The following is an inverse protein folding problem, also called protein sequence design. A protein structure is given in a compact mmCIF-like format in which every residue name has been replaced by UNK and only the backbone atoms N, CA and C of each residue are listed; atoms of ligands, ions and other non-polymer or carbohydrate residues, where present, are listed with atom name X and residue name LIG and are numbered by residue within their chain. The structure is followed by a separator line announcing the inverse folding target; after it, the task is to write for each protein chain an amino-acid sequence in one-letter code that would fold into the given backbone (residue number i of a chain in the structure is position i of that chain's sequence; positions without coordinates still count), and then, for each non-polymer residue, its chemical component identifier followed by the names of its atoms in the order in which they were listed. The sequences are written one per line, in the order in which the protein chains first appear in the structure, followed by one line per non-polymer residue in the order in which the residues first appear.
data_IF_101676432469
#
_entry.id   IF_101676432469
#
_cell.length_a   1.000
_cell.length_b   1.000
_cell.length_c   1.000
_cell.angle_alpha   90.00
_cell.angle_beta   90.00
_cell.angle_gamma   90.00
#
_symmetry.space_group_name_H-M   'P 1'
#
loop_
_entity.id
_entity.type
_entity.pdbx_description
1 polymer ?
#
# COMPACT_ATOMS: atom_id res chain seq x y z
N UNK A 1 8.30 -14.99 18.93
CA UNK A 1 9.65 -15.03 17.71
C UNK A 1 8.68 -14.46 16.80
N UNK A 2 9.92 -13.46 15.99
CA UNK A 2 9.21 -12.72 14.75
C UNK A 2 9.76 -13.69 13.36
N UNK A 3 8.32 -14.27 12.97
CA UNK A 3 8.17 -15.17 11.68
C UNK A 3 8.86 -14.57 10.54
N UNK A 4 7.81 -13.64 10.26
CA UNK A 4 8.36 -12.14 9.07
C UNK A 4 8.24 -11.10 9.54
N UNK A 5 8.90 -9.95 8.08
CA UNK A 5 8.34 -9.18 8.15
C UNK A 5 8.86 -8.23 7.03
N UNK A 6 7.67 -7.33 6.28
CA UNK A 6 7.68 -7.11 5.41
C UNK A 6 7.12 -5.31 5.63
N UNK A 7 7.70 -4.74 3.90
CA UNK A 7 6.94 -3.55 3.75
C UNK A 7 5.82 -3.53 2.94
N UNK A 8 4.65 -2.88 3.75
CA UNK A 8 3.42 -2.89 3.56
C UNK A 8 2.64 -1.55 2.68
N UNK A 9 3.25 -0.69 2.87
CA UNK A 9 2.67 0.40 2.40
C UNK A 9 3.91 1.70 2.70
N UNK A 10 3.51 2.53 1.69
CA UNK A 10 4.41 4.04 1.61
C UNK A 10 2.73 4.99 1.94
N UNK A 11 3.59 5.91 2.64
CA UNK A 11 2.61 7.30 2.97
C UNK A 11 2.77 8.55 2.99
N UNK A 12 2.21 9.25 1.94
CA UNK A 12 2.70 11.20 2.01
C UNK A 12 1.49 11.50 2.18
N UNK A 13 1.27 12.81 2.89
CA UNK A 13 0.47 13.64 3.45
C UNK A 13 0.53 14.97 2.57
N UNK A 14 0.20 14.79 1.70
CA UNK A 14 0.24 16.04 0.47
C UNK A 14 -0.03 17.70 1.43
N UNK A 15 0.63 19.01 1.35
CA UNK A 15 -0.01 19.79 2.26
C UNK A 15 -1.43 20.60 1.42
N UNK A 16 -2.05 21.04 2.27
CA UNK A 16 -3.12 21.63 2.28
C UNK A 16 -3.83 22.32 0.81
N UNK A 17 -2.65 23.00 0.63
CA UNK A 17 -2.66 24.18 -1.11
C UNK A 17 -2.36 23.35 -2.09
N UNK A 18 -2.36 21.86 -2.10
CA UNK A 18 -2.26 21.20 -3.73
C UNK A 18 -3.66 20.80 -4.00
N UNK A 19 -3.91 21.07 -5.11
CA UNK A 19 -5.21 21.07 -5.82
C UNK A 19 -4.62 19.93 -6.51
N UNK A 20 -5.77 19.10 -7.02
CA UNK A 20 -6.10 17.52 -7.53
C UNK A 20 -4.70 17.07 -8.00
N UNK A 21 -4.34 15.92 -7.68
CA UNK A 21 -3.27 15.54 -8.23
C UNK A 21 -3.32 14.55 -9.67
N UNK A 22 -2.91 15.48 -10.49
CA UNK A 22 -3.35 14.83 -12.39
C UNK A 22 -2.88 13.82 -12.07
N UNK A 23 -3.39 12.90 -13.58
CA UNK A 23 -2.91 11.79 -13.53
C UNK A 23 -2.13 11.30 -14.22
N UNK A 24 -0.93 12.25 -14.65
CA UNK A 24 0.69 12.54 -15.20
C UNK A 24 1.37 12.06 -13.63
N UNK A 25 0.81 12.58 -12.71
CA UNK A 25 1.78 12.53 -11.30
C UNK A 25 1.48 10.65 -10.81
N UNK A 26 0.38 10.12 -11.12
CA UNK A 26 0.14 9.15 -10.70
C UNK A 26 0.92 8.10 -11.56
N UNK A 27 0.56 8.49 -12.77
CA UNK A 27 1.42 7.70 -13.87
C UNK A 27 3.28 7.57 -13.83
N UNK A 28 3.49 8.79 -13.37
CA UNK A 28 4.59 9.31 -12.29
C UNK A 28 5.02 8.37 -11.34
N UNK A 29 4.39 8.47 -10.27
CA UNK A 29 4.61 7.53 -8.88
C UNK A 29 4.47 5.65 -9.53
N UNK A 30 3.65 5.54 -10.63
CA UNK A 30 3.79 3.86 -11.06
C UNK A 30 4.68 3.71 -11.87
N UNK A 31 5.72 4.85 -12.40
CA UNK A 31 6.94 4.81 -13.61
C UNK A 31 8.09 4.15 -11.96
N UNK A 32 7.58 5.07 -10.61
CA UNK A 32 9.02 4.89 -9.87
C UNK A 32 8.78 3.71 -9.34
N UNK A 33 7.34 3.10 -9.71
CA UNK A 33 7.46 1.76 -8.85
C UNK A 33 7.91 0.32 -9.65
N UNK A 34 8.25 0.99 -10.80
CA UNK A 34 9.04 -0.78 -11.20
C UNK A 34 9.66 -1.52 -11.01
N UNK A 35 10.37 -0.83 -10.02
CA UNK A 35 11.72 -1.76 -9.65
C UNK A 35 11.45 -2.39 -8.30
N UNK A 36 9.49 -1.82 -8.11
CA UNK A 36 9.65 -2.20 -6.25
C UNK A 36 8.01 -2.79 -6.66
N UNK A 37 7.56 -4.18 -5.68
CA UNK A 37 6.35 -5.11 -5.89
C UNK A 37 5.25 -4.16 -5.26
N UNK A 38 4.51 -2.85 -6.15
CA UNK A 38 3.42 -2.28 -5.57
C UNK A 38 2.10 -2.85 -5.97
N UNK A 39 1.52 -3.07 -5.25
CA UNK A 39 -0.17 -3.63 -5.37
C UNK A 39 -1.14 -2.85 -5.79
N UNK A 40 -1.34 -1.39 -5.71
CA UNK A 40 -2.47 -0.17 -5.33
C UNK A 40 -1.73 0.74 -4.74
N UNK A 41 -2.33 2.09 -5.86
CA UNK A 41 -1.92 3.71 -5.33
C UNK A 41 -3.28 4.33 -5.24
N UNK A 42 -3.24 4.44 -4.11
CA UNK A 42 -4.89 5.22 -2.93
C UNK A 42 -4.66 6.65 -2.95
N UNK A 43 -5.25 7.50 -3.32
CA UNK A 43 -5.00 9.22 -3.37
C UNK A 43 -6.74 9.46 -2.58
N UNK A 44 -6.59 9.63 -1.24
CA UNK A 44 -8.09 10.09 -0.44
C UNK A 44 -8.25 11.88 -0.65
N UNK A 45 -9.52 12.44 -0.26
CA UNK A 45 -9.83 13.33 -0.85
C UNK A 45 -9.44 14.47 0.32
N UNK A 46 -8.34 13.78 1.42
CA UNK A 46 -7.73 14.54 2.11
C UNK A 46 -6.19 14.92 1.89
N UNK A 47 -6.07 14.31 0.46
CA UNK A 47 -4.62 14.76 -0.15
C UNK A 47 -3.77 13.72 0.81
N UNK A 48 -4.32 12.51 0.91
CA UNK A 48 -3.08 11.63 1.45
C UNK A 48 -3.17 10.58 0.17
N UNK A 49 -1.85 9.98 0.09
CA UNK A 49 -1.38 9.80 -0.89
C UNK A 49 -1.27 8.40 0.02
N UNK A 50 -1.51 7.11 -0.63
CA UNK A 50 -1.46 5.64 0.10
C UNK A 50 -0.75 4.88 -1.15
N UNK A 51 0.31 4.17 -1.15
CA UNK A 51 0.76 3.18 -1.92
C UNK A 51 1.35 1.91 -1.05
N UNK A 52 0.33 0.92 -1.62
CA UNK A 52 0.30 -0.31 -0.88
C UNK A 52 1.32 -1.24 -1.46
N UNK A 53 2.35 -1.73 -0.46
CA UNK A 53 3.54 -2.88 -1.14
C UNK A 53 3.50 -4.17 -0.53
N UNK A 54 3.97 -4.92 -0.97
CA UNK A 54 4.22 -6.27 -0.53
C UNK A 54 5.90 -6.69 -0.70
N UNK A 55 6.38 -6.30 0.26
CA UNK A 55 8.12 -6.02 -0.01
C UNK A 55 8.93 -6.72 1.22
N UNK A 56 9.32 -8.30 1.03
CA UNK A 56 10.27 -8.54 2.48
C UNK A 56 11.11 -7.89 3.08
N UNK A 57 10.94 -8.05 3.93
CA UNK A 57 12.16 -7.19 4.78
C UNK A 57 13.87 -7.76 4.39
N UNK A 58 14.69 -7.03 3.58
CA UNK A 58 15.80 -7.21 3.40
C UNK A 58 16.47 -6.13 3.79
N UNK A 59 17.70 -5.84 3.76
CA UNK A 59 18.76 -4.27 3.99
C UNK A 59 18.49 -3.98 2.29
N UNK A 60 18.64 -4.57 1.55
CA UNK A 60 18.32 -4.28 0.07
C UNK A 60 17.15 -3.38 -0.22
N UNK A 61 16.33 -4.38 0.20
CA UNK A 61 14.34 -3.69 0.03
C UNK A 61 13.91 -2.55 0.77
N UNK A 62 15.16 -2.30 2.13
CA UNK A 62 14.95 -1.55 3.04
C UNK A 62 15.47 0.16 2.32
N UNK A 63 17.01 -0.17 1.87
CA UNK A 63 17.35 1.16 0.68
C UNK A 63 16.30 1.31 -0.27
N UNK A 64 15.78 0.35 -1.22
CA UNK A 64 15.24 0.51 -2.03
C UNK A 64 13.83 1.20 -1.45
N UNK A 65 12.90 0.90 -0.83
CA UNK A 65 11.92 1.64 -0.35
C UNK A 65 11.95 2.79 0.34
N UNK A 66 13.03 3.25 1.07
CA UNK A 66 13.84 4.86 1.31
C UNK A 66 13.91 5.49 -0.21
N UNK A 67 14.67 5.13 -1.22
CA UNK A 67 15.29 5.41 -2.17
C UNK A 67 13.64 5.69 -3.05
N UNK A 68 12.62 5.32 -3.22
CA UNK A 68 11.31 4.92 -3.79
C UNK A 68 10.89 6.62 -3.28
N UNK A 69 10.92 6.11 -1.64
CA UNK A 69 9.98 7.32 -0.79
C UNK A 69 10.46 8.51 -1.35
N UNK A 70 11.70 8.72 -1.29
CA UNK A 70 12.11 10.27 -1.21
C UNK A 70 12.16 10.64 -3.24
N UNK A 71 12.10 9.63 -4.01
CA UNK A 71 11.85 10.32 -5.34
C UNK A 71 10.54 10.89 -5.59
N UNK A 72 9.18 9.85 -4.79
CA UNK A 72 7.86 10.11 -4.86
C UNK A 72 7.81 11.51 -4.11
N UNK A 73 8.66 11.78 -3.01
CA UNK A 73 8.30 13.33 -2.33
C UNK A 73 8.91 14.35 -3.11
N UNK A 74 9.89 13.97 -3.77
CA UNK A 74 10.35 15.21 -4.45
C UNK A 74 9.44 15.64 -5.43
N UNK A 75 8.84 14.31 -6.55
CA UNK A 75 7.88 14.76 -7.37
C UNK A 75 6.75 15.01 -7.00
N UNK A 76 6.03 14.75 -5.80
CA UNK A 76 5.20 15.22 -4.78
C UNK A 76 5.36 16.80 -3.81
N UNK A 77 6.87 17.47 -4.33
CA UNK A 77 7.22 18.49 -3.40
C UNK A 77 6.77 18.43 -2.20
N UNK A 78 6.58 17.29 -1.40
CA UNK A 78 6.96 17.30 0.09
C UNK A 78 7.59 16.59 0.91
N UNK A 79 7.85 17.12 1.74
CA UNK A 79 9.06 17.42 2.31
C UNK A 79 9.27 16.22 3.51
N UNK A 80 8.45 15.31 3.74
CA UNK A 80 8.58 13.95 4.56
C UNK A 80 7.16 12.97 3.88
N UNK A 81 7.06 11.63 4.06
CA UNK A 81 6.66 10.28 4.13
C UNK A 81 7.23 9.36 5.07
N UNK A 82 5.88 8.46 5.39
CA UNK A 82 5.88 7.49 6.03
C UNK A 82 6.50 5.83 5.19
N UNK A 83 7.13 5.11 6.00
CA UNK A 83 7.15 3.31 5.57
C UNK A 83 6.30 3.06 6.58
N UNK A 84 5.48 2.23 6.22
CA UNK A 84 4.63 0.99 7.39
C UNK A 84 5.27 -0.04 7.06
N UNK A 85 5.67 -0.62 8.27
CA UNK A 85 6.30 -1.71 8.26
C UNK A 85 5.47 -3.11 9.13
N UNK A 86 5.21 -3.76 8.30
CA UNK A 86 4.35 -5.05 9.24
C UNK A 86 5.74 -6.36 9.61
N UNK A 87 4.96 -6.79 10.95
CA UNK A 87 6.38 -7.99 11.56
C UNK A 87 4.80 -9.02 11.99
N UNK A 88 5.43 -9.98 11.58
CA UNK A 88 4.42 -11.30 12.41
C UNK A 88 5.09 -11.98 13.37
N UNK A 89 4.49 -12.27 14.54
CA UNK A 89 4.62 -12.54 15.78
C UNK A 89 4.18 -13.76 15.91
N UNK A 90 4.85 -15.19 16.06
CA UNK A 90 4.54 -16.15 16.75
C UNK A 90 4.83 -16.29 18.49
N UNK A 91 3.89 -16.72 19.14
CA UNK A 91 3.75 -16.86 20.77
C UNK A 91 3.35 -18.13 20.90
N UNK A 92 3.89 -19.04 21.68
CA UNK A 92 3.35 -20.42 22.22
C UNK A 92 1.85 -21.09 21.54
N UNK A 93 0.99 -19.80 21.89
CA UNK A 93 -0.50 -20.33 21.34
C UNK A 93 -1.26 -19.17 20.86
N UNK A 94 -0.52 -17.98 19.56
CA UNK A 94 -1.27 -17.26 19.02
C UNK A 94 0.17 -16.52 17.95
N UNK A 95 -0.85 -16.36 16.73
CA UNK A 95 0.27 -15.52 15.54
C UNK A 95 -0.51 -14.03 16.13
N UNK A 96 0.42 -13.11 16.27
CA UNK A 96 0.28 -11.96 15.91
C UNK A 96 0.54 -11.05 15.10
N UNK A 97 0.31 -9.63 14.89
CA UNK A 97 0.39 -8.53 13.48
C UNK A 97 1.17 -7.43 14.40
N UNK A 98 2.19 -6.67 13.87
CA UNK A 98 2.47 -5.56 14.68
C UNK A 98 2.69 -4.80 13.18
N UNK A 99 2.73 -3.60 13.61
CA UNK A 99 2.56 -2.11 12.74
C UNK A 99 3.50 -1.38 13.05
N UNK A 100 5.01 -0.90 12.07
CA UNK A 100 5.92 -0.15 12.84
C UNK A 100 5.84 0.75 11.61
N UNK A 101 6.08 2.16 12.23
CA UNK A 101 6.21 3.62 11.31
C UNK A 101 7.75 4.24 11.23
N UNK A 102 7.94 4.54 10.00
CA UNK A 102 8.85 4.86 9.78
C UNK A 102 9.36 6.29 8.75
N UNK A 103 9.40 7.72 9.59
CA UNK A 103 9.16 8.61 8.75
C UNK A 103 10.17 8.85 8.26
N UNK A 104 10.23 8.85 6.84
CA UNK A 104 11.30 9.18 5.88
C UNK A 104 11.50 10.62 5.33
N UNK A 105 12.44 11.92 5.08
CA UNK A 105 12.83 12.90 5.11
C UNK A 105 14.06 12.90 4.19
N UNK A 106 14.50 13.87 3.69
CA UNK A 106 15.49 14.71 2.95
C UNK A 106 17.22 14.44 3.82
N UNK A 107 16.67 14.12 5.02
CA UNK A 107 18.04 14.22 6.03
C UNK A 107 18.10 12.48 6.95
N UNK A 108 17.43 11.83 6.96
CA UNK A 108 16.98 10.28 7.82
C UNK A 108 15.92 9.86 8.02
N UNK A 109 15.95 8.80 8.20
CA UNK A 109 14.83 8.18 8.92
C UNK A 109 14.37 7.85 9.69
N UNK A 110 13.63 7.61 10.46
CA UNK A 110 13.04 8.13 12.01
C UNK A 110 12.16 6.77 12.38
N UNK A 111 12.50 6.87 13.74
CA UNK A 111 10.50 5.59 14.01
C UNK A 111 9.46 6.58 14.51
N UNK A 112 8.90 6.45 13.79
CA UNK A 112 7.59 7.41 14.17
C UNK A 112 6.59 6.56 14.30
N UNK A 113 5.31 7.14 15.02
CA UNK A 113 4.04 6.92 14.91
C UNK A 113 3.78 6.91 13.29
N UNK A 114 2.78 5.77 12.93
CA UNK A 114 1.87 6.28 11.64
C UNK A 114 0.95 7.25 11.60
N UNK A 115 0.47 7.83 10.53
CA UNK A 115 -0.24 9.35 10.82
C UNK A 115 -2.01 8.55 11.37
N UNK A 116 -2.23 9.44 12.20
CA UNK A 116 -3.86 8.40 12.79
C UNK A 116 -5.07 9.09 11.49
N UNK A 117 -4.36 8.20 10.23
CA UNK A 117 -5.86 8.34 9.32
C UNK A 117 -6.65 6.70 9.71
N UNK A 118 -7.88 6.94 9.77
CA UNK A 118 -8.28 5.07 10.68
C UNK A 118 -8.42 4.69 8.96
N UNK A 119 -8.77 5.23 7.91
CA UNK A 119 -9.41 4.85 6.68
C UNK A 119 -7.53 3.65 6.40
N UNK A 120 -6.55 4.40 6.39
CA UNK A 120 -5.24 4.15 6.43
C UNK A 120 -4.86 2.54 6.82
N UNK A 121 -5.05 3.17 8.22
CA UNK A 121 -4.37 1.88 9.36
C UNK A 121 -5.32 0.27 9.19
N UNK A 122 -6.90 1.04 8.67
CA UNK A 122 -7.96 -0.14 8.74
C UNK A 122 -7.06 -1.18 7.12
N UNK A 123 -6.65 -0.34 5.91
CA UNK A 123 -6.66 -0.81 4.19
C UNK A 123 -5.23 -1.14 4.37
N UNK A 124 -4.30 -0.74 5.31
CA UNK A 124 -2.70 -1.38 5.87
C UNK A 124 -3.48 -3.18 6.66
N UNK A 125 -3.84 -3.15 7.26
CA UNK A 125 -4.62 -4.49 8.29
C UNK A 125 -5.45 -5.18 6.84
N UNK A 126 -6.22 -4.69 6.42
CA UNK A 126 -7.20 -4.86 5.33
C UNK A 126 -6.21 -6.09 4.13
N UNK A 127 -5.23 -5.24 3.75
CA UNK A 127 -3.96 -5.79 2.86
C UNK A 127 -3.74 -6.61 3.41
N UNK A 128 -3.53 -6.99 4.71
CA UNK A 128 -2.55 -8.00 5.48
C UNK A 128 -2.82 -9.64 5.60
N UNK A 129 -3.60 -10.04 4.63
CA UNK A 129 -4.40 -11.61 4.94
C UNK A 129 -4.85 -11.74 5.74
N UNK A 130 -5.48 -11.03 7.23
CA UNK A 130 -6.05 -11.63 8.05
C UNK A 130 -7.81 -11.19 8.28
N UNK A 131 -8.22 -10.48 7.17
CA UNK A 131 -9.44 -10.20 7.18
C UNK A 131 -10.45 -11.62 6.32
N UNK A 132 -10.73 -12.12 7.28
CA UNK A 132 -11.45 -13.36 6.33
C UNK A 132 -13.00 -13.01 5.33
N UNK A 133 -13.59 -11.75 6.46
CA UNK A 133 -13.85 -11.35 5.50
C UNK A 133 -13.94 -10.29 4.54
N UNK A 134 -13.04 -10.05 4.24
CA UNK A 134 -12.63 -8.85 2.81
C UNK A 134 -11.81 -9.59 2.07
N UNK A 135 -11.50 -11.03 2.74
CA UNK A 135 -11.33 -12.29 1.54
C UNK A 135 -11.87 -13.18 0.78
N UNK A 136 -13.30 -12.75 1.81
CA UNK A 136 -14.70 -13.47 0.70
C UNK A 136 -15.29 -12.17 0.07
N UNK A 137 -15.26 -10.76 0.38
CA UNK A 137 -15.67 -10.30 -0.90
C UNK A 137 -14.97 -10.07 -1.71
N UNK A 138 -13.53 -9.87 -1.67
CA UNK A 138 -12.80 -9.62 -3.13
C UNK A 138 -12.98 -11.14 -3.91
N UNK A 139 -12.90 -12.48 -3.28
CA UNK A 139 -12.98 -13.82 -3.85
C UNK A 139 -14.45 -13.91 -5.41
N UNK A 140 -15.64 -12.68 -3.99
CA UNK A 140 -16.95 -12.85 -4.71
C UNK A 140 -17.02 -11.92 -5.42
N UNK A 141 -16.08 -10.77 -5.38
CA UNK A 141 -16.04 -9.73 -6.46
C UNK A 141 -15.68 -10.04 -8.11
N UNK A 142 -14.42 -11.25 -7.27
CA UNK A 142 -13.48 -11.99 -8.43
C UNK A 142 -14.61 -13.01 -9.12
N UNK A 143 -15.72 -13.62 -8.55
CA UNK A 143 -16.60 -14.55 -9.12
C UNK A 143 -17.48 -13.70 -10.03
N UNK A 144 -18.08 -12.69 -9.32
CA UNK A 144 -18.92 -11.99 -10.21
C UNK A 144 -18.57 -11.12 -11.32
N UNK A 145 -17.16 -10.93 -11.86
CA UNK A 145 -16.41 -10.50 -12.77
C UNK A 145 -16.36 -11.68 -13.91
N UNK A 146 -15.97 -12.99 -13.25
CA UNK A 146 -15.52 -13.78 -13.86
C UNK A 146 -17.10 -14.43 -14.83
N UNK A 147 -18.25 -14.04 -14.31
CA UNK A 147 -19.78 -14.40 -14.80
C UNK A 147 -19.67 -13.96 -15.33
N UNK A 148 -19.63 -12.34 -15.01
CA UNK A 148 -19.99 -11.08 -16.76
C UNK A 148 -19.22 -11.59 -18.05
N UNK A 149 -18.33 -12.02 -17.72
CA UNK A 149 -17.19 -12.23 -18.71
C UNK A 149 -17.78 -12.82 -19.60
N UNK A 150 -18.21 -14.77 -18.84
CA UNK A 150 -18.59 -15.67 -19.26
C UNK A 150 -19.96 -15.37 -19.95
N UNK A 151 -20.83 -14.44 -19.77
CA UNK A 151 -21.68 -14.32 -20.34
C UNK A 151 -21.68 -13.55 -21.05
N UNK A 152 -20.78 -13.05 -21.52
CA UNK A 152 -20.21 -11.62 -22.91
C UNK A 152 -19.45 -12.39 -23.61
N UNK A 153 -19.03 -13.76 -23.36
CA UNK A 153 -18.45 -14.28 -24.29
C UNK A 153 -19.12 -15.73 -25.05
N UNK A 154 -20.51 -15.84 -24.31
CA UNK A 154 -21.53 -16.93 -25.01
C UNK A 154 -22.17 -16.52 -26.20
N UNK A 155 -21.39 -16.74 -27.54
CA UNK A 155 -22.55 -15.96 -28.68
C UNK A 155 -23.04 -17.34 -28.77
N UNK A 156 -24.14 -17.72 -28.51
CA UNK A 156 -25.00 -19.08 -28.97
C UNK A 156 -26.18 -18.98 -27.99
N UNK A 157 -27.46 -18.01 -28.14
CA UNK A 157 -28.92 -18.53 -28.10
C UNK A 157 -29.37 -17.77 -28.82
N UNK A 158 -29.00 -17.89 -30.67
CA UNK A 158 -29.85 -17.81 -31.73
C UNK A 158 -30.47 -19.12 -31.73
N UNK A 159 -31.77 -18.80 -31.13
CA UNK A 159 -33.01 -19.84 -31.89
C UNK A 159 -34.32 -18.69 -31.74
#
# INVERSE_FOLDING_TARGET
MELYREIRAFFIKLPYSYREISQDIIDSIWNLSRDISISAIDINKNGEVLVHAEIEFSLENWNEAIHYLRSALSLLNVKNGYIAVRKVLASANSVKTEIEGYKVTKRGVYNAELPESPDFLEDIVKFSGRNKKLQQIDAMEKLFRFIEEQEKDNPEETA
#
